data_IF_353986581427
#
_entry.id   IF_353986581427
#
_cell.length_a   1.000
_cell.length_b   1.000
_cell.length_c   1.000
_cell.angle_alpha   90.00
_cell.angle_beta   90.00
_cell.angle_gamma   90.00
#
_symmetry.space_group_name_H-M   'P 1'
#
loop_
_entity.id
_entity.type
_entity.pdbx_description
1 polymer ?
#
# COMPACT_ATOMS: atom_id res chain seq x y z
N UNK A 1 41.86 0.39 0.18
CA UNK A 1 41.65 -0.57 1.72
C UNK A 1 40.59 0.62 1.74
N UNK A 2 39.70 -0.50 2.61
CA UNK A 2 38.41 -0.11 3.33
C UNK A 2 38.60 0.96 4.45
N UNK A 3 38.57 2.13 5.19
CA UNK A 3 38.88 2.87 6.50
C UNK A 3 38.21 1.53 7.17
N UNK A 4 38.74 1.96 8.65
CA UNK A 4 38.33 1.02 9.76
C UNK A 4 38.12 1.88 11.05
N UNK A 5 37.04 1.17 11.75
CA UNK A 5 36.46 1.46 13.20
C UNK A 5 37.74 2.10 14.06
N UNK A 6 38.90 1.33 13.94
CA UNK A 6 39.87 1.69 14.70
C UNK A 6 41.27 3.04 13.90
N UNK A 7 40.74 3.16 12.71
CA UNK A 7 41.28 4.24 11.78
C UNK A 7 40.52 5.57 12.55
N UNK A 8 39.64 5.64 12.44
CA UNK A 8 38.58 6.62 12.35
C UNK A 8 38.80 7.06 14.37
N UNK A 9 39.23 6.03 15.49
CA UNK A 9 38.96 6.30 16.38
C UNK A 9 40.58 6.82 16.66
N UNK A 10 41.47 6.40 16.25
CA UNK A 10 42.54 7.17 16.37
C UNK A 10 42.89 8.47 15.69
N UNK A 11 42.03 8.53 14.49
CA UNK A 11 41.92 9.88 14.21
C UNK A 11 41.20 11.44 14.74
N UNK A 12 40.45 10.12 15.54
CA UNK A 12 39.67 11.50 16.50
C UNK A 12 39.61 11.33 18.34
N UNK A 13 40.96 10.23 18.24
CA UNK A 13 41.58 10.54 19.41
C UNK A 13 40.48 10.08 21.24
N UNK A 14 39.81 8.78 20.48
CA UNK A 14 38.76 8.21 21.38
C UNK A 14 38.72 6.76 21.23
N UNK A 15 38.55 5.78 21.71
CA UNK A 15 38.61 4.39 21.79
C UNK A 15 37.61 3.97 20.49
N UNK A 16 37.10 2.82 19.65
CA UNK A 16 36.21 2.11 19.11
C UNK A 16 35.61 2.18 19.35
N UNK A 17 34.91 1.82 20.49
CA UNK A 17 33.65 1.78 21.87
C UNK A 17 32.91 3.00 21.36
N UNK A 18 33.72 4.04 21.70
CA UNK A 18 33.13 5.68 21.63
C UNK A 18 32.48 5.82 19.97
N UNK A 19 33.84 6.03 19.38
CA UNK A 19 33.43 5.63 17.95
C UNK A 19 31.81 5.32 17.44
N UNK A 20 31.80 3.91 17.55
CA UNK A 20 30.42 3.00 18.18
C UNK A 20 29.30 3.69 18.46
N UNK A 21 29.64 4.25 19.08
CA UNK A 21 28.40 5.26 20.32
C UNK A 21 28.41 6.72 19.56
N UNK A 22 29.08 6.86 19.10
CA UNK A 22 29.08 8.57 18.41
C UNK A 22 28.16 8.29 17.04
N UNK A 23 29.04 7.59 16.55
CA UNK A 23 28.25 7.41 15.03
C UNK A 23 26.52 6.63 15.24
N UNK A 24 26.18 5.28 16.07
CA UNK A 24 24.99 5.41 16.37
C UNK A 24 24.20 6.42 16.68
N UNK A 25 22.69 6.16 16.30
CA UNK A 25 21.65 6.98 17.22
C UNK A 25 21.07 6.35 18.02
N UNK A 26 21.25 7.80 18.78
CA UNK A 26 20.83 7.37 20.35
C UNK A 26 21.90 7.62 21.21
N UNK A 27 23.05 7.05 20.85
CA UNK A 27 24.43 6.77 21.42
C UNK A 27 24.71 7.70 22.57
N UNK A 28 25.01 7.55 24.21
CA UNK A 28 25.19 8.48 25.08
C UNK A 28 26.97 9.01 24.82
N UNK A 29 27.27 10.08 24.16
CA UNK A 29 28.53 10.90 23.96
C UNK A 29 28.19 12.27 23.94
N UNK A 30 29.44 13.10 24.66
CA UNK A 30 29.13 14.43 24.65
C UNK A 30 29.26 15.27 23.03
N UNK A 31 28.32 16.05 22.72
CA UNK A 31 27.86 16.61 21.35
C UNK A 31 29.73 17.21 21.20
N UNK A 32 30.54 17.23 21.47
CA UNK A 32 31.57 17.65 21.07
C UNK A 32 32.67 16.29 20.77
N UNK A 33 32.36 15.22 21.12
CA UNK A 33 33.06 14.14 21.06
C UNK A 33 32.04 13.77 19.96
N UNK A 34 30.96 13.87 19.66
CA UNK A 34 30.40 12.71 18.53
C UNK A 34 30.75 13.91 17.30
N UNK A 35 31.24 15.18 17.42
CA UNK A 35 31.01 16.10 16.15
C UNK A 35 32.62 16.08 16.02
N UNK A 36 33.48 15.63 16.73
CA UNK A 36 34.88 14.94 16.17
C UNK A 36 34.93 13.88 15.92
N UNK A 37 34.36 13.02 16.03
CA UNK A 37 34.14 11.55 15.59
C UNK A 37 33.59 11.85 13.92
N UNK A 38 32.41 12.47 14.18
CA UNK A 38 32.06 12.35 12.78
C UNK A 38 33.11 13.62 11.85
N UNK A 39 33.26 14.43 11.56
CA UNK A 39 34.47 15.00 11.17
C UNK A 39 35.56 14.17 10.69
N UNK A 40 36.13 13.07 11.65
CA UNK A 40 37.07 12.20 11.31
C UNK A 40 36.57 11.35 10.48
N UNK A 41 35.79 10.46 10.65
CA UNK A 41 34.58 9.63 9.48
C UNK A 41 34.77 10.09 8.29
N UNK A 42 34.02 11.14 8.51
CA UNK A 42 33.81 11.96 7.07
C UNK A 42 35.19 12.02 6.09
N UNK A 43 36.26 13.08 6.66
CA UNK A 43 37.48 12.89 6.18
C UNK A 43 38.06 11.75 5.96
N UNK A 44 37.89 10.90 6.39
CA UNK A 44 38.60 9.45 5.80
C UNK A 44 37.92 8.48 5.02
N UNK A 45 36.63 9.36 4.97
CA UNK A 45 35.67 8.26 3.70
C UNK A 45 35.22 7.07 4.71
N UNK A 46 35.00 6.84 5.95
CA UNK A 46 34.38 5.88 7.02
C UNK A 46 33.18 5.44 6.87
N UNK A 47 32.91 4.57 6.05
CA UNK A 47 31.52 4.13 6.62
C UNK A 47 31.03 3.21 7.29
N UNK A 48 30.19 3.07 8.35
CA UNK A 48 29.81 2.06 9.27
C UNK A 48 29.64 0.43 8.62
N UNK A 49 30.04 -0.50 9.07
CA UNK A 49 29.89 -1.65 8.49
C UNK A 49 28.24 -1.87 9.08
N UNK A 50 27.48 -2.20 8.99
CA UNK A 50 26.37 -2.41 9.00
C UNK A 50 26.13 -3.70 9.14
N UNK A 51 26.97 -4.65 8.66
CA UNK A 51 26.80 -6.21 8.79
C UNK A 51 27.67 -6.23 10.70
N UNK A 52 28.74 -5.75 10.48
CA UNK A 52 29.36 -5.81 12.15
C UNK A 52 28.43 -5.46 12.87
N UNK A 53 27.12 -4.20 12.80
CA UNK A 53 26.59 -3.32 13.33
C UNK A 53 25.34 -5.20 13.62
N UNK A 54 24.71 -5.27 12.76
CA UNK A 54 23.93 -6.76 13.03
C UNK A 54 24.48 -7.77 13.46
N UNK A 55 25.70 -7.93 13.88
CA UNK A 55 26.46 -9.35 14.58
C UNK A 55 25.91 -8.96 16.35
N UNK A 56 26.61 -7.38 16.59
CA UNK A 56 26.15 -6.92 18.12
C UNK A 56 25.10 -7.01 18.64
N UNK A 57 23.96 -6.47 17.43
CA UNK A 57 22.65 -5.66 17.61
C UNK A 57 21.70 -7.07 17.73
N UNK A 58 21.84 -7.79 16.84
CA UNK A 58 20.74 -9.02 16.41
C UNK A 58 20.27 -9.03 15.61
N UNK A 59 20.01 -6.87 14.65
CA UNK A 59 18.95 -6.83 13.85
C UNK A 59 20.06 -6.14 12.47
N UNK A 60 19.74 -6.39 11.23
CA UNK A 60 19.75 -6.42 10.14
C UNK A 60 19.78 -4.82 9.78
N UNK A 61 18.73 -3.62 10.36
CA UNK A 61 18.56 -2.59 9.86
C UNK A 61 17.69 -2.39 8.72
N UNK A 62 17.38 -3.87 8.39
CA UNK A 62 16.48 -3.84 6.66
C UNK A 62 15.17 -4.10 7.12
N UNK A 63 14.33 -3.60 6.51
CA UNK A 63 12.90 -4.48 6.13
C UNK A 63 12.43 -4.79 4.65
N UNK A 64 11.59 -5.84 4.75
CA UNK A 64 11.25 -6.39 3.68
C UNK A 64 9.92 -5.84 3.22
N UNK A 65 9.36 -4.92 2.00
CA UNK A 65 8.29 -4.67 1.78
C UNK A 65 8.03 -5.95 0.79
N UNK A 66 6.86 -6.87 0.50
CA UNK A 66 6.67 -7.32 -0.96
C UNK A 66 5.07 -6.49 -1.11
N UNK A 67 5.09 -6.68 -2.81
CA UNK A 67 4.03 -6.02 -3.09
C UNK A 67 3.52 -7.00 -4.62
N UNK A 68 2.43 -6.72 -4.61
CA UNK A 68 1.76 -7.53 -5.93
C UNK A 68 1.82 -7.21 -7.22
N UNK A 69 2.30 -6.09 -7.13
CA UNK A 69 2.64 -5.03 -8.81
C UNK A 69 3.16 -3.52 -8.66
N UNK A 70 4.69 -3.49 -8.81
CA UNK A 70 5.01 -2.26 -8.73
C UNK A 70 4.86 -1.42 -10.38
N UNK A 71 4.23 -2.04 -11.23
CA UNK A 71 3.75 -1.17 -12.33
C UNK A 71 1.77 -0.49 -11.89
N UNK A 72 1.64 -0.54 -11.50
CA UNK A 72 -0.09 -0.43 -10.47
C UNK A 72 0.46 1.15 -9.69
N UNK A 73 0.32 2.59 -10.12
CA UNK A 73 0.83 3.30 -9.04
C UNK A 73 0.43 3.56 -7.63
N UNK A 74 -0.73 2.66 -7.60
CA UNK A 74 -0.95 2.62 -5.95
C UNK A 74 -0.03 1.74 -4.94
N UNK A 75 0.43 0.83 -5.29
CA UNK A 75 1.55 0.09 -4.84
C UNK A 75 2.97 1.32 -4.75
N UNK A 76 3.31 1.48 -5.91
CA UNK A 76 4.45 2.54 -5.56
C UNK A 76 4.76 3.60 -4.95
N UNK A 77 3.04 4.56 -4.68
CA UNK A 77 2.93 5.12 -3.42
C UNK A 77 2.92 4.77 -2.24
N UNK A 78 2.38 3.64 -2.19
CA UNK A 78 2.65 2.89 -0.33
C UNK A 78 4.29 2.46 -0.71
N UNK A 79 4.77 2.13 -1.50
CA UNK A 79 6.50 1.64 -1.61
C UNK A 79 7.67 3.28 -1.55
N UNK A 80 6.92 4.30 -1.87
CA UNK A 80 7.59 5.32 -0.86
C UNK A 80 7.03 5.73 -0.01
N UNK A 81 6.02 5.74 0.86
CA UNK A 81 5.31 5.87 2.01
C UNK A 81 6.17 4.98 3.04
N UNK A 82 6.50 3.77 2.86
CA UNK A 82 6.78 2.62 3.76
C UNK A 82 8.35 2.99 3.58
N UNK A 83 9.27 3.26 2.46
CA UNK A 83 10.80 4.15 2.37
C UNK A 83 10.77 4.80 3.31
N UNK A 84 10.26 5.79 3.18
CA UNK A 84 10.09 7.57 3.79
C UNK A 84 9.93 6.95 5.19
N UNK A 85 8.87 6.49 5.64
CA UNK A 85 9.20 6.37 6.91
C UNK A 85 10.02 5.78 7.81
N UNK A 86 10.28 4.57 6.89
CA UNK A 86 11.38 3.50 7.46
C UNK A 86 12.99 4.28 7.24
N UNK A 87 13.13 4.97 6.39
CA UNK A 87 14.50 6.03 6.58
C UNK A 87 14.31 6.66 7.76
N UNK A 88 13.17 7.61 8.08
CA UNK A 88 12.73 8.23 9.21
C UNK A 88 13.49 8.05 10.36
N UNK A 89 13.35 6.62 10.69
CA UNK A 89 13.54 5.11 12.02
C UNK A 89 15.58 4.99 11.69
N UNK A 90 16.01 4.96 10.41
CA UNK A 90 17.37 4.82 10.39
C UNK A 90 17.57 3.20 9.52
N UNK A 91 16.33 3.01 8.92
CA UNK A 91 16.27 1.23 8.48
C UNK A 91 16.13 1.80 6.60
N UNK A 92 16.56 0.65 6.21
CA UNK A 92 16.46 0.49 4.90
C UNK A 92 15.31 -0.60 4.24
N UNK A 93 15.08 -0.32 3.03
CA UNK A 93 13.73 -1.29 2.79
C UNK A 93 14.41 -1.92 1.26
N UNK A 94 13.95 -3.55 1.32
CA UNK A 94 14.22 -4.18 0.23
C UNK A 94 12.66 -4.19 -0.16
N UNK A 95 12.70 -4.23 -1.35
CA UNK A 95 11.62 -4.72 -2.02
C UNK A 95 11.43 -5.32 -3.02
N UNK A 96 10.33 -6.47 -2.97
CA UNK A 96 10.07 -7.54 -3.93
C UNK A 96 8.66 -7.13 -4.53
N UNK A 97 8.71 -7.04 -5.85
CA UNK A 97 7.27 -7.46 -6.57
C UNK A 97 7.27 -8.76 -6.76
N UNK A 98 5.88 -9.22 -6.61
CA UNK A 98 5.04 -10.36 -6.43
C UNK A 98 4.32 -11.18 -7.29
N UNK A 99 4.31 -9.71 -8.62
CA UNK A 99 3.63 -10.28 -9.97
C UNK A 99 2.05 -10.58 -9.78
N UNK A 100 1.32 -10.58 -8.50
CA UNK A 100 -0.09 -10.97 -8.26
C UNK A 100 0.10 -12.46 -7.92
N UNK A 101 1.32 -13.12 -7.75
CA UNK A 101 1.21 -14.65 -8.00
C UNK A 101 1.61 -15.08 -6.35
N UNK A 102 1.11 -16.01 -5.70
CA UNK A 102 0.84 -16.64 -4.67
C UNK A 102 2.42 -17.53 -4.05
N UNK A 103 2.63 -18.15 -5.19
CA UNK A 103 4.23 -18.57 -5.33
C UNK A 103 5.43 -17.45 -5.28
N UNK A 104 5.33 -16.67 -5.86
CA UNK A 104 6.40 -15.78 -5.55
C UNK A 104 5.99 -14.53 -4.64
N UNK A 105 5.00 -14.60 -3.79
CA UNK A 105 4.61 -14.05 -2.61
C UNK A 105 5.57 -14.75 -1.61
N UNK A 106 5.50 -16.12 -1.42
CA UNK A 106 6.08 -16.91 -0.46
C UNK A 106 7.77 -17.42 -0.27
N UNK A 107 7.98 -17.35 -1.68
CA UNK A 107 9.61 -17.18 -2.28
C UNK A 107 9.93 -15.92 -1.93
N UNK A 108 9.29 -14.85 -1.90
CA UNK A 108 9.99 -13.58 -1.77
C UNK A 108 10.07 -13.49 -0.30
N UNK A 109 8.81 -13.59 0.69
CA UNK A 109 9.29 -14.08 1.98
C UNK A 109 10.13 -14.94 2.37
N UNK A 110 10.33 -16.18 1.52
CA UNK A 110 11.57 -17.04 2.26
C UNK A 110 12.75 -16.37 2.11
N UNK A 111 12.99 -15.46 0.87
CA UNK A 111 14.34 -15.04 0.73
C UNK A 111 14.70 -13.95 1.11
N UNK A 112 13.72 -12.56 1.31
CA UNK A 112 13.44 -11.92 2.82
C UNK A 112 14.31 -12.05 4.23
N UNK A 113 12.99 -12.99 4.58
CA UNK A 113 13.52 -13.33 6.11
C UNK A 113 14.77 -13.27 6.69
N UNK A 114 15.95 -13.93 5.95
CA UNK A 114 17.35 -13.85 6.73
C UNK A 114 17.45 -12.35 6.68
N UNK A 115 17.20 -12.10 5.95
CA UNK A 115 18.25 -10.57 5.33
C UNK A 115 17.38 -9.28 6.29
N UNK A 116 16.28 -9.47 6.99
CA UNK A 116 15.59 -8.38 7.21
C UNK A 116 15.15 -8.59 9.09
N UNK A 117 14.38 -7.22 9.38
CA UNK A 117 14.07 -7.36 10.63
C UNK A 117 12.65 -7.90 10.58
N UNK A 118 11.86 -7.26 9.83
CA UNK A 118 10.16 -7.87 9.67
C UNK A 118 9.84 -7.57 8.60
N UNK A 119 9.02 -7.56 7.96
CA UNK A 119 8.11 -7.78 6.71
C UNK A 119 6.95 -7.10 6.70
N UNK A 120 6.88 -6.31 5.94
CA UNK A 120 5.25 -5.72 5.12
C UNK A 120 4.67 -6.24 4.09
N UNK A 121 3.90 -6.96 4.54
CA UNK A 121 3.27 -7.91 3.00
C UNK A 121 2.14 -6.85 2.59
N UNK A 122 1.78 -6.05 1.40
CA UNK A 122 0.82 -5.62 0.99
C UNK A 122 -0.54 -6.44 0.24
N UNK A 123 -1.24 -6.44 0.01
CA UNK A 123 -2.71 -6.63 -0.40
C UNK A 123 -2.03 -8.42 -0.62
N UNK A 124 -1.96 -9.67 -0.12
CA UNK A 124 -1.17 -10.76 -0.27
C UNK A 124 -2.66 -11.29 -1.02
N UNK A 125 -2.11 -12.18 -2.24
CA UNK A 125 -2.90 -13.14 -2.39
C UNK A 125 -2.96 -14.27 -2.06
N UNK A 126 -2.05 -14.50 -0.74
CA UNK A 126 -1.86 -15.88 -0.50
C UNK A 126 -2.64 -16.53 0.34
N UNK A 127 -3.50 -17.55 0.19
CA UNK A 127 -4.83 -17.90 1.21
C UNK A 127 -4.60 -17.74 2.40
N UNK A 128 -5.69 -17.35 3.02
CA UNK A 128 -5.84 -17.85 4.43
C UNK A 128 -5.16 -18.60 5.38
N UNK A 129 -4.86 -20.26 4.62
CA UNK A 129 -4.41 -21.16 4.91
C UNK A 129 -2.90 -20.89 5.05
N UNK A 130 -2.08 -20.43 3.65
CA UNK A 130 -1.10 -19.79 3.40
C UNK A 130 -0.48 -18.82 4.48
N UNK A 131 -1.32 -17.97 4.44
CA UNK A 131 -1.20 -17.08 5.34
C UNK A 131 -0.51 -17.76 7.36
N UNK A 132 -1.49 -18.81 7.71
CA UNK A 132 -1.82 -18.95 8.90
C UNK A 132 -0.39 -19.91 8.95
N UNK A 133 0.04 -20.60 7.91
CA UNK A 133 1.32 -21.15 7.89
C UNK A 133 2.55 -20.28 8.43
N UNK A 134 2.88 -19.13 7.55
CA UNK A 134 3.72 -18.21 8.16
C UNK A 134 4.90 -18.46 9.17
N UNK A 135 4.06 -18.59 10.06
CA UNK A 135 4.44 -18.54 11.69
C UNK A 135 5.60 -20.08 11.50
N UNK A 136 5.48 -20.66 10.86
CA UNK A 136 6.01 -21.75 10.62
C UNK A 136 7.07 -21.64 9.97
N UNK A 137 7.23 -20.58 8.99
CA UNK A 137 7.95 -20.45 7.61
C UNK A 137 9.13 -19.40 8.15
N UNK A 138 8.92 -18.81 9.26
CA UNK A 138 10.00 -17.52 9.66
C UNK A 138 9.83 -16.68 10.62
N UNK A 139 10.62 -16.78 11.71
CA UNK A 139 10.14 -16.15 13.06
C UNK A 139 10.09 -14.35 12.99
N UNK A 140 10.25 -13.88 11.74
CA UNK A 140 10.45 -12.60 11.47
C UNK A 140 8.98 -11.78 11.55
N UNK A 141 8.38 -10.89 12.23
CA UNK A 141 6.98 -10.04 12.58
C UNK A 141 6.47 -9.38 11.12
N UNK A 142 5.55 -9.91 11.09
CA UNK A 142 4.84 -9.51 9.43
C UNK A 142 3.73 -8.97 9.72
N UNK A 143 3.60 -7.84 9.22
CA UNK A 143 2.62 -6.78 8.98
C UNK A 143 1.56 -6.72 7.72
N UNK A 144 0.50 -6.99 7.98
CA UNK A 144 0.01 -6.90 6.36
C UNK A 144 -0.54 -5.79 6.27
N UNK A 145 -1.06 -4.98 4.72
CA UNK A 145 -1.42 -4.03 4.28
C UNK A 145 -2.35 -3.94 3.16
N UNK A 146 -3.86 -3.46 3.53
CA UNK A 146 -4.99 -4.15 2.67
C UNK A 146 -5.72 -5.33 2.72
N UNK A 147 -5.24 -6.04 4.11
CA UNK A 147 -5.81 -7.34 4.22
C UNK A 147 -6.07 -7.72 5.88
N UNK A 148 -7.30 -7.94 6.15
CA UNK A 148 -7.20 -8.77 7.74
C UNK A 148 -6.86 -9.94 7.87
N UNK A 149 -6.61 -10.54 8.77
CA UNK A 149 -6.51 -11.88 8.76
C UNK A 149 -5.89 -12.21 10.23
N UNK A 150 -7.00 -13.37 10.73
CA UNK A 150 -6.63 -13.88 12.35
C UNK A 150 -4.93 -14.23 11.97
N UNK A 151 -4.58 -13.78 13.81
CA UNK A 151 -2.80 -13.80 14.21
C UNK A 151 -2.16 -12.92 13.83
N UNK A 152 -2.57 -12.05 12.51
CA UNK A 152 -1.76 -10.96 11.87
C UNK A 152 -1.83 -9.76 12.23
N UNK A 153 -1.27 -8.70 12.28
CA UNK A 153 -1.10 -7.32 12.48
C UNK A 153 -1.15 -6.88 10.86
N UNK A 154 -2.23 -5.97 11.28
CA UNK A 154 -2.82 -5.23 10.04
C UNK A 154 -3.04 -3.98 9.95
N UNK A 155 -2.97 -3.38 8.81
CA UNK A 155 -3.36 -1.83 8.54
C UNK A 155 -4.23 -1.52 7.03
N UNK A 156 -5.62 -1.70 7.53
CA UNK A 156 -6.62 -1.80 6.36
C UNK A 156 -6.91 0.00 5.80
N UNK A 157 -7.63 0.19 4.90
CA UNK A 157 -8.70 1.09 4.71
C UNK A 157 -10.24 0.56 4.47
N UNK A 158 -11.32 1.64 4.88
CA UNK A 158 -12.57 1.25 5.12
C UNK A 158 -13.38 1.42 3.46
N UNK A 159 -12.69 0.33 3.13
CA UNK A 159 -13.60 0.11 1.90
C UNK A 159 -15.21 0.21 1.57
N UNK A 160 -15.86 -0.42 2.33
CA UNK A 160 -17.26 -0.90 2.66
C UNK A 160 -17.72 1.06 2.73
N UNK A 161 -17.59 1.60 3.88
CA UNK A 161 -17.87 2.99 3.22
C UNK A 161 -17.16 3.84 2.47
N UNK A 162 -15.71 3.77 1.85
CA UNK A 162 -15.83 4.51 0.45
C UNK A 162 -16.45 4.07 -0.66
N UNK A 163 -16.81 2.96 -0.94
CA UNK A 163 -18.31 2.62 -2.31
C UNK A 163 -19.04 3.21 -1.94
N UNK A 164 -19.72 2.74 -0.41
CA UNK A 164 -21.26 3.52 -0.07
C UNK A 164 -21.53 5.05 0.19
N UNK A 165 -19.85 5.94 0.05
CA UNK A 165 -20.23 7.39 -0.51
C UNK A 165 -19.89 7.41 -2.03
N UNK A 166 -19.01 6.50 -3.15
CA UNK A 166 -18.91 6.68 -3.93
C UNK A 166 -20.45 6.34 -4.72
N UNK A 167 -20.99 5.29 -4.12
CA UNK A 167 -22.58 5.19 -4.66
C UNK A 167 -23.33 6.00 -4.35
N UNK A 168 -23.73 6.92 -3.38
CA UNK A 168 -24.46 8.06 -2.38
C UNK A 168 -24.17 8.70 -3.24
N UNK A 169 -23.13 9.37 -3.71
CA UNK A 169 -22.72 10.49 -4.42
C UNK A 169 -23.39 10.52 -5.74
N UNK A 170 -23.02 9.33 -6.15
CA UNK A 170 -23.77 8.79 -7.66
C UNK A 170 -25.55 8.89 -7.63
N UNK A 171 -25.91 8.26 -6.87
CA UNK A 171 -27.06 8.56 -6.28
C UNK A 171 -28.07 10.27 -6.18
N UNK A 172 -27.24 10.95 -5.61
CA UNK A 172 -27.83 12.13 -5.12
C UNK A 172 -27.19 13.32 -6.79
N UNK A 173 -26.22 13.20 -7.17
CA UNK A 173 -26.05 13.28 -8.22
C UNK A 173 -27.50 13.02 -9.93
N UNK A 174 -28.84 12.20 -9.22
CA UNK A 174 -29.62 11.95 -10.06
C UNK A 174 -29.61 10.30 -10.66
N UNK A 175 -28.37 9.54 -10.71
CA UNK A 175 -28.30 8.40 -11.29
C UNK A 175 -29.35 7.41 -10.72
N UNK A 176 -29.65 6.31 -11.16
CA UNK A 176 -30.26 5.14 -10.68
C UNK A 176 -29.70 4.04 -10.96
N UNK A 177 -29.16 3.82 -12.11
CA UNK A 177 -28.96 2.22 -12.95
C UNK A 177 -27.10 2.59 -12.61
N UNK A 178 -26.09 2.17 -11.94
CA UNK A 178 -25.08 2.17 -12.13
C UNK A 178 -24.26 0.70 -12.37
N UNK A 179 -23.51 0.40 -13.01
CA UNK A 179 -22.50 -0.72 -12.85
C UNK A 179 -21.63 -0.50 -12.18
N UNK A 180 -21.18 -1.76 -12.07
CA UNK A 180 -19.90 -1.77 -11.14
C UNK A 180 -19.22 -3.21 -11.86
N UNK A 181 -17.82 -2.67 -11.81
CA UNK A 181 -16.92 -3.08 -12.56
C UNK A 181 -15.28 -3.72 -11.70
N UNK A 182 -15.49 -4.76 -11.53
CA UNK A 182 -14.82 -5.74 -10.12
C UNK A 182 -13.36 -6.50 -10.29
N UNK A 183 -12.73 -6.13 -9.81
CA UNK A 183 -11.11 -6.86 -9.82
C UNK A 183 -11.36 -8.25 -9.43
N UNK A 184 -10.24 -8.60 -9.00
CA UNK A 184 -9.55 -10.24 -9.00
C UNK A 184 -11.07 -10.47 -7.55
N UNK A 185 -11.60 -11.72 -7.66
CA UNK A 185 -12.68 -11.79 -6.46
C UNK A 185 -12.44 -12.42 -5.16
N UNK A 186 -10.90 -13.23 -5.36
CA UNK A 186 -10.66 -14.15 -4.28
C UNK A 186 -9.77 -12.75 -3.37
N UNK A 187 -9.45 -11.59 -3.32
CA UNK A 187 -8.99 -10.63 -2.60
C UNK A 187 -9.73 -10.22 -1.56
N UNK A 188 -9.30 -9.92 -0.25
CA UNK A 188 -9.87 -9.20 0.46
C UNK A 188 -10.20 -8.11 0.28
N UNK A 189 -9.59 -6.98 -0.81
CA UNK A 189 -10.51 -5.91 -0.93
C UNK A 189 -11.54 -5.80 -1.60
N UNK A 190 -11.31 -6.70 -2.54
CA UNK A 190 -12.74 -6.97 -3.64
C UNK A 190 -13.98 -7.43 -1.96
N UNK A 191 -13.86 -8.20 -1.38
CA UNK A 191 -15.06 -8.75 -0.41
C UNK A 191 -15.34 -7.35 0.62
N UNK A 192 -14.53 -6.41 0.81
CA UNK A 192 -14.86 -5.42 1.36
C UNK A 192 -15.54 -4.79 0.48
N UNK A 193 -15.11 -3.90 -0.54
CA UNK A 193 -15.81 -3.33 -1.45
C UNK A 193 -17.41 -3.83 -1.97
N UNK A 194 -17.28 -5.87 -2.32
CA UNK A 194 -18.46 -5.83 -2.52
C UNK A 194 -19.38 -6.02 -1.63
N UNK A 195 -19.80 -5.92 -0.51
CA UNK A 195 -19.80 -5.54 1.42
C UNK A 195 -20.63 -4.11 0.77
N UNK A 196 -20.11 -3.28 0.55
CA UNK A 196 -20.25 -1.65 0.73
C UNK A 196 -21.50 -1.59 -0.64
N UNK A 197 -20.99 -2.10 -1.54
CA UNK A 197 -22.00 -2.37 -3.24
C UNK A 197 -23.36 -2.68 -2.31
N UNK A 198 -22.89 -4.03 -1.62
CA UNK A 198 -24.43 -4.82 -1.18
C UNK A 198 -25.21 -4.10 -0.56
N UNK A 199 -24.89 -3.19 0.65
CA UNK A 199 -25.62 -2.59 1.37
C UNK A 199 -26.32 -1.51 0.99
N UNK A 200 -25.70 -0.88 0.09
CA UNK A 200 -26.25 0.18 -0.64
C UNK A 200 -27.45 -0.08 -2.29
N UNK A 201 -27.09 -1.50 -2.75
CA UNK A 201 -28.21 -2.06 -3.40
C UNK A 201 -29.15 -2.43 -2.13
N UNK A 202 -28.80 -3.08 -1.26
CA UNK A 202 -29.73 -3.35 -0.55
C UNK A 202 -31.19 -2.43 0.19
N UNK A 203 -30.37 -1.32 0.26
CA UNK A 203 -31.15 0.12 0.39
C UNK A 203 -32.45 0.44 -0.35
N UNK A 204 -32.46 -0.06 -1.87
CA UNK A 204 -33.32 -0.01 -2.97
C UNK A 204 -33.04 1.37 -3.68
N UNK A 205 -31.95 2.25 -3.30
CA UNK A 205 -31.58 3.45 -3.42
C UNK A 205 -30.98 3.43 -5.09
N UNK A 206 -30.24 2.50 -5.24
CA UNK A 206 -29.48 2.21 -6.60
C UNK A 206 -29.84 0.83 -7.68
N UNK A 207 -30.45 0.52 -8.70
CA UNK A 207 -30.14 -0.57 -9.52
C UNK A 207 -28.53 -0.72 -9.70
N UNK A 208 -27.98 -1.48 -9.20
CA UNK A 208 -26.94 -2.41 -9.38
C UNK A 208 -26.41 -2.95 -10.33
N UNK A 209 -25.75 -2.75 -11.50
CA UNK A 209 -25.53 -3.72 -12.66
C UNK A 209 -24.04 -4.17 -12.25
N UNK A 210 -23.72 -5.68 -12.18
CA UNK A 210 -22.42 -6.26 -11.72
C UNK A 210 -21.77 -6.31 -13.08
N UNK A 211 -21.05 -6.04 -13.80
CA UNK A 211 -19.97 -6.21 -14.82
C UNK A 211 -19.23 -7.62 -14.75
N UNK A 212 -18.70 -8.04 -13.52
CA UNK A 212 -17.91 -9.26 -13.50
C UNK A 212 -16.46 -8.52 -12.81
N UNK A 213 -15.51 -9.43 -13.31
CA UNK A 213 -13.99 -9.13 -12.82
C UNK A 213 -13.39 -8.93 -13.99
N UNK A 214 -12.53 -8.17 -13.89
CA UNK A 214 -11.65 -7.55 -14.66
C UNK A 214 -9.81 -7.38 -14.11
N UNK A 215 -9.07 -7.68 -15.20
CA UNK A 215 -7.57 -8.06 -14.55
C UNK A 215 -7.15 -6.49 -14.48
N UNK A 216 -6.65 -6.06 -13.51
CA UNK A 216 -6.26 -4.95 -12.35
C UNK A 216 -5.26 -4.09 -13.65
N UNK A 217 -5.77 -3.95 -15.11
CA UNK A 217 -4.50 -3.30 -15.70
C UNK A 217 -5.37 -1.93 -16.64
N UNK A 218 -4.91 -1.35 -17.18
CA UNK A 218 -5.80 -0.27 -17.77
C UNK A 218 -6.33 -1.24 -19.32
N UNK A 219 -6.03 -2.62 -19.93
CA UNK A 219 -6.59 -2.84 -20.89
C UNK A 219 -7.93 -3.61 -20.34
N UNK A 220 -7.98 -3.83 -18.91
CA UNK A 220 -8.86 -4.68 -18.22
C UNK A 220 -10.03 -3.70 -18.25
N UNK A 221 -10.07 -2.27 -18.26
CA UNK A 221 -10.99 -1.37 -18.52
C UNK A 221 -11.81 -1.58 -19.60
N UNK A 222 -10.46 -1.12 -21.04
CA UNK A 222 -10.44 -1.33 -22.22
C UNK A 222 -11.65 -2.41 -22.85
N UNK A 223 -11.33 -3.61 -22.93
CA UNK A 223 -11.04 -4.45 -23.68
C UNK A 223 -12.47 -5.66 -22.81
N UNK A 224 -12.07 -5.67 -21.21
CA UNK A 224 -12.80 -6.62 -20.68
C UNK A 224 -13.81 -5.86 -19.47
N UNK A 225 -14.53 -4.70 -19.69
CA UNK A 225 -15.55 -3.99 -19.12
C UNK A 225 -16.30 -3.09 -20.56
N UNK A 226 -15.58 -2.11 -20.54
CA UNK A 226 -16.08 -0.95 -20.90
C UNK A 226 -17.42 -0.96 -21.74
N UNK A 227 -17.32 -2.24 -22.97
CA UNK A 227 -18.57 -2.52 -23.84
C UNK A 227 -19.37 -3.28 -23.19
N UNK A 228 -19.42 -3.65 -22.26
CA UNK A 228 -20.40 -4.55 -20.98
C UNK A 228 -20.90 -3.42 -20.36
N UNK A 229 -20.34 -2.40 -19.64
CA UNK A 229 -20.98 -1.25 -19.06
C UNK A 229 -22.03 -0.63 -20.34
N UNK A 230 -21.25 -0.16 -21.01
CA UNK A 230 -22.57 0.66 -22.45
C UNK A 230 -23.73 -0.19 -22.63
N UNK A 231 -23.68 -1.53 -22.97
CA UNK A 231 -24.82 -2.32 -23.16
C UNK A 231 -25.71 -2.34 -21.56
N UNK A 232 -25.18 -2.04 -20.80
CA UNK A 232 -25.85 -2.26 -19.53
C UNK A 232 -27.05 -1.45 -18.97
N UNK A 233 -27.08 -0.31 -19.96
CA UNK A 233 -28.22 0.53 -19.98
C UNK A 233 -27.95 1.25 -18.60
N UNK A 234 -26.43 1.39 -17.84
CA UNK A 234 -26.48 2.39 -16.78
C UNK A 234 -25.92 3.63 -17.60
N UNK A 235 -26.28 4.97 -16.26
CA UNK A 235 -25.58 6.00 -16.38
C UNK A 235 -24.52 6.74 -15.88
N UNK A 236 -23.99 5.62 -14.98
CA UNK A 236 -22.59 5.81 -14.24
C UNK A 236 -21.89 4.22 -13.95
N UNK A 237 -20.77 4.46 -13.69
CA UNK A 237 -19.96 3.36 -13.24
C UNK A 237 -18.95 3.62 -12.38
N UNK A 238 -18.76 2.40 -11.40
CA UNK A 238 -17.89 2.39 -10.64
C UNK A 238 -16.54 1.49 -10.55
N UNK A 239 -15.63 1.56 -10.90
CA UNK A 239 -14.57 0.55 -11.26
C UNK A 239 -13.73 0.48 -9.33
N UNK A 240 -13.98 -0.38 -9.68
CA UNK A 240 -13.28 -1.46 -7.87
C UNK A 240 -11.13 -0.51 -7.86
N UNK A 241 -10.94 -0.14 -9.29
CA UNK A 241 -9.95 0.68 -8.88
C UNK A 241 -9.46 1.95 -10.07
N UNK A 242 -8.58 2.70 -10.21
CA UNK A 242 -8.60 4.20 -10.89
C UNK A 242 -8.13 3.67 -12.29
N UNK A 243 -7.33 2.41 -12.18
CA UNK A 243 -6.42 2.33 -13.64
C UNK A 243 -7.61 1.66 -14.42
N UNK A 244 -8.10 0.88 -14.33
CA UNK A 244 -9.19 0.27 -15.15
C UNK A 244 -10.23 1.65 -15.05
N UNK A 245 -10.47 2.28 -14.41
CA UNK A 245 -11.53 3.73 -14.56
C UNK A 245 -11.11 4.29 -15.75
N UNK A 246 -9.88 4.53 -15.90
CA UNK A 246 -9.06 5.37 -16.99
C UNK A 246 -9.04 4.35 -18.21
N UNK A 247 -8.98 2.97 -18.55
CA UNK A 247 -9.14 2.35 -19.58
C UNK A 247 -10.78 2.36 -19.74
N UNK A 248 -11.68 2.62 -18.94
CA UNK A 248 -13.38 2.33 -19.16
C UNK A 248 -13.35 4.04 -19.42
N UNK A 249 -12.94 4.89 -19.29
CA UNK A 249 -12.96 6.90 -20.21
C UNK A 249 -12.55 6.47 -21.19
N UNK A 250 -11.08 5.98 -21.85
CA UNK A 250 -10.14 5.69 -23.08
C UNK A 250 -11.51 4.99 -23.78
N UNK A 251 -11.93 4.10 -23.51
CA UNK A 251 -12.66 2.96 -24.79
C UNK A 251 -14.16 3.82 -25.00
N UNK A 252 -14.61 4.15 -23.67
CA UNK A 252 -16.21 5.72 -23.65
C UNK A 252 -15.85 6.64 -25.07
N UNK A 253 -14.51 7.07 -25.00
CA UNK A 253 -14.22 8.61 -25.52
C UNK A 253 -14.00 8.09 -27.03
N UNK A 254 -13.46 6.40 -27.25
CA UNK A 254 -13.23 5.45 -28.68
C UNK A 254 -14.35 5.49 -29.12
N UNK A 255 -15.33 5.08 -28.45
CA UNK A 255 -17.08 4.73 -28.84
C UNK A 255 -17.75 6.27 -28.86
N UNK A 256 -16.97 7.16 -28.56
CA UNK A 256 -17.49 8.76 -28.82
C UNK A 256 -18.64 8.71 -27.83
N UNK A 257 -18.80 8.09 -26.64
CA UNK A 257 -19.63 8.11 -25.15
C UNK A 257 -18.68 9.35 -24.22
N UNK A 258 -19.69 10.36 -24.23
CA UNK A 258 -18.63 11.55 -23.28
C UNK A 258 -18.72 11.36 -21.91
N UNK A 259 -17.25 11.87 -21.08
CA UNK A 259 -17.49 11.42 -19.81
C UNK A 259 -17.20 12.89 -19.28
N UNK A 260 -18.12 13.37 -18.51
CA UNK A 260 -19.53 12.90 -17.60
C UNK A 260 -20.63 13.25 -17.98
N UNK A 261 -20.65 13.56 -18.86
CA UNK A 261 -22.07 14.03 -19.65
C UNK A 261 -23.31 13.50 -19.74
N UNK A 262 -22.52 11.71 -20.49
CA UNK A 262 -23.31 10.58 -20.95
C UNK A 262 -23.42 9.76 -20.02
N UNK A 263 -22.02 9.32 -19.57
CA UNK A 263 -21.07 8.52 -18.22
C UNK A 263 -20.97 9.26 -17.63
N UNK A 264 -21.48 8.98 -16.21
CA UNK A 264 -20.58 9.21 -15.09
C UNK A 264 -19.11 8.24 -14.79
N UNK A 265 -18.15 8.73 -14.23
CA UNK A 265 -17.35 7.42 -13.95
C UNK A 265 -16.43 7.45 -12.43
N UNK A 266 -16.71 6.25 -11.93
CA UNK A 266 -15.73 6.73 -10.32
C UNK A 266 -14.80 5.50 -10.29
N UNK A 267 -13.96 6.07 -9.89
CA UNK A 267 -12.23 5.13 -9.25
C UNK A 267 -12.14 4.50 -8.03
N UNK A 268 -11.23 4.15 -7.92
CA UNK A 268 -10.58 4.06 -6.25
C UNK A 268 -9.67 3.96 -6.26
N UNK A 269 -8.74 4.76 -5.40
CA UNK A 269 -7.60 4.45 -4.92
C UNK A 269 -7.13 5.76 -4.72
N UNK A 270 -7.14 6.68 -5.27
CA UNK A 270 -6.50 8.24 -5.64
C UNK A 270 -5.38 8.43 -5.51
N UNK A 271 -5.07 7.46 -7.20
CA UNK A 271 -3.58 7.36 -7.40
C UNK A 271 -3.46 9.33 -8.08
N UNK A 272 -1.93 9.19 -8.41
CA UNK A 272 -1.60 10.31 -8.65
C UNK A 272 -2.20 11.03 -10.36
N UNK A 273 -2.41 9.92 -11.27
CA UNK A 273 -2.92 10.42 -12.38
C UNK A 273 -4.52 11.02 -12.53
N UNK A 274 -5.07 10.79 -11.06
CA UNK A 274 -6.46 10.98 -10.88
C UNK A 274 -6.95 11.84 -10.95
N UNK A 275 -5.87 13.18 -10.40
CA UNK A 275 -6.31 14.33 -10.36
C UNK A 275 -5.65 15.18 -11.66
N UNK A 276 -4.50 14.08 -12.95
CA UNK A 276 -4.07 14.70 -14.31
C UNK A 276 -5.04 14.51 -15.19
N UNK A 277 -5.93 13.26 -15.12
CA UNK A 277 -6.54 13.04 -16.48
C UNK A 277 -7.20 14.08 -17.04
N UNK A 278 -8.00 13.74 -18.08
CA UNK A 278 -8.88 14.66 -18.47
C UNK A 278 -9.90 13.81 -19.77
N UNK A 279 -11.18 13.89 -18.46
CA UNK A 279 -11.79 14.57 -17.16
C UNK A 279 -10.74 14.31 -15.99
N UNK A 280 -10.65 15.03 -14.93
CA UNK A 280 -10.22 14.05 -13.72
C UNK A 280 -10.90 13.47 -13.21
N UNK A 281 -10.08 12.52 -12.77
CA UNK A 281 -11.61 11.36 -11.94
C UNK A 281 -11.95 11.48 -10.61
N UNK A 282 -13.07 11.65 -10.58
CA UNK A 282 -13.77 11.20 -9.29
C UNK A 282 -13.69 10.11 -8.98
N UNK A 283 -12.96 9.94 -7.45
CA UNK A 283 -12.12 8.26 -7.16
C UNK A 283 -12.25 8.55 -5.40
N UNK A 284 -12.46 7.12 -4.85
CA UNK A 284 -12.15 6.70 -3.29
C UNK A 284 -10.90 6.98 -3.15
N UNK A 285 -10.53 8.06 -2.13
CA UNK A 285 -8.95 8.01 -1.73
C UNK A 285 -8.87 6.89 -0.62
N UNK A 286 -8.18 6.13 -0.96
CA UNK A 286 -7.54 4.92 -0.08
C UNK A 286 -6.22 6.13 0.66
N UNK A 287 -5.82 5.82 2.13
CA UNK A 287 -4.85 6.66 2.58
C UNK A 287 -3.77 6.21 2.53
N UNK A 288 -2.71 5.61 1.45
CA UNK A 288 -1.41 5.68 1.27
C UNK A 288 -0.77 5.54 2.04
N UNK A 289 -0.93 7.19 2.57
CA UNK A 289 0.58 7.33 2.91
C UNK A 289 0.69 7.33 4.60
N UNK A 290 -0.53 7.62 4.85
CA UNK A 290 -0.97 7.02 6.35
C UNK A 290 -0.88 5.54 6.39
N UNK A 291 -1.10 4.77 5.62
CA UNK A 291 -1.25 3.39 5.62
C UNK A 291 -0.10 3.23 6.09
N UNK A 292 0.79 3.60 4.99
CA UNK A 292 2.31 2.99 4.93
C UNK A 292 2.80 3.86 6.09
N UNK A 293 3.08 4.50 6.49
CA UNK A 293 3.12 5.53 7.93
C UNK A 293 2.76 4.19 9.27
N UNK A 294 1.65 3.74 9.21
CA UNK A 294 0.95 3.01 10.24
C UNK A 294 1.76 1.59 10.39
N UNK A 295 1.72 1.12 9.30
CA UNK A 295 2.56 0.06 9.15
C UNK A 295 3.84 -0.22 9.23
N UNK A 296 4.37 0.65 9.09
CA UNK A 296 5.97 0.55 9.90
C UNK A 296 5.74 0.70 11.18
N UNK A 297 5.24 1.82 11.70
CA UNK A 297 5.31 2.49 13.02
C UNK A 297 4.62 0.87 13.74
N UNK A 298 3.58 0.18 13.35
CA UNK A 298 3.40 -0.97 13.56
C UNK A 298 3.93 -2.14 13.78
N UNK A 299 5.07 -2.28 12.62
CA UNK A 299 6.32 -3.38 12.74
C UNK A 299 7.34 -2.60 13.59
N UNK A 300 7.71 -1.76 14.08
CA UNK A 300 8.29 -1.32 14.65
C UNK A 300 8.02 -1.65 16.32
N UNK A 301 6.64 -1.48 16.14
CA UNK A 301 6.24 -1.68 18.04
C UNK A 301 6.68 -3.02 18.39
N UNK A 302 6.73 -4.43 16.76
CA UNK A 302 6.68 -5.58 17.00
C UNK A 302 7.96 -5.81 17.46
N UNK A 303 8.65 -5.11 16.62
CA UNK A 303 10.27 -5.76 17.03
C UNK A 303 10.95 -4.44 18.02
N UNK A 304 10.04 -3.55 18.93
CA UNK A 304 10.69 -3.23 20.50
C UNK A 304 9.99 -4.13 21.22
N UNK A 305 8.75 -4.96 20.89
CA UNK A 305 8.25 -5.38 22.47
C UNK A 305 8.58 -6.91 22.02
N UNK A 306 8.93 -7.47 23.08
CA UNK A 306 7.96 -8.84 23.02
C UNK A 306 6.70 -9.42 22.61
N UNK A 307 6.29 -10.30 21.96
CA UNK A 307 4.84 -10.68 21.94
C UNK A 307 4.47 -10.83 23.08
N UNK A 308 3.23 -10.52 23.61
CA UNK A 308 2.36 -10.95 24.65
C UNK A 308 1.35 -11.90 24.30
N UNK A 309 1.84 -13.35 24.68
CA UNK A 309 1.24 -15.05 24.28
C UNK A 309 -0.68 -14.26 24.49
N UNK A 310 -1.53 -14.70 23.95
CA UNK A 310 -3.02 -14.28 23.80
C UNK A 310 -3.65 -12.88 23.57
N UNK A 311 -2.70 -12.13 23.65
CA UNK A 311 -2.66 -10.49 23.07
C UNK A 311 -3.65 -10.44 21.57
N UNK A 312 -4.64 -9.93 21.36
CA UNK A 312 -5.08 -9.93 19.77
C UNK A 312 -4.24 -9.09 19.10
N UNK A 313 -4.11 -9.42 17.52
CA UNK A 313 -3.49 -8.74 16.64
C UNK A 313 -3.60 -7.07 16.30
N UNK A 314 -2.76 -6.71 16.61
CA UNK A 314 -2.78 -5.00 16.84
C UNK A 314 -3.14 -4.54 14.90
N UNK A 315 -4.45 -3.95 14.81
CA UNK A 315 -5.25 -3.73 13.58
C UNK A 315 -5.93 -2.69 13.75
N UNK A 316 -5.44 -1.54 12.44
CA UNK A 316 -6.28 -0.28 12.51
C UNK A 316 -6.70 -0.38 11.15
N UNK A 317 -7.80 0.38 11.31
CA UNK A 317 -8.40 0.65 9.88
C UNK A 317 -8.54 2.10 9.65
N UNK A 318 -8.02 2.88 8.48
CA UNK A 318 -8.18 3.83 7.93
C UNK A 318 -9.26 3.98 7.36
N UNK A 319 -9.91 5.89 7.42
CA UNK A 319 -10.85 5.77 6.64
C UNK A 319 -10.94 6.09 5.73
N UNK A 320 -11.61 5.78 4.73
CA UNK A 320 -11.78 6.76 3.23
C UNK A 320 -12.66 7.83 2.79
N UNK A 321 -12.55 8.43 1.90
CA UNK A 321 -13.23 9.46 1.69
C UNK A 321 -13.31 9.84 -0.10
N UNK A 322 -14.75 10.05 -0.52
CA UNK A 322 -14.52 10.26 -1.78
C UNK A 322 -14.11 11.71 -2.25
N UNK A 323 -13.49 11.79 -3.22
CA UNK A 323 -12.60 13.01 -4.01
C UNK A 323 -13.50 13.39 -4.97
N UNK A 324 -13.86 14.09 -5.34
CA UNK A 324 -14.80 14.53 -6.57
C UNK A 324 -14.53 15.74 -7.31
N UNK A 325 -14.21 14.73 -8.78
CA UNK A 325 -13.87 15.53 -9.80
C UNK A 325 -14.41 16.19 -11.05
N UNK A 326 -13.85 15.93 -12.54
CA UNK A 326 -14.46 16.37 -13.41
C UNK A 326 -15.08 14.57 -14.04
N UNK A 327 -14.87 13.92 -13.80
CA UNK A 327 -15.53 12.55 -14.03
C UNK A 327 -17.01 11.91 -13.90
N UNK A 328 -17.77 12.75 -13.03
CA UNK A 328 -19.24 12.76 -12.60
C UNK A 328 -19.81 13.97 -12.87
N UNK A 329 -21.41 13.86 -13.25
CA UNK A 329 -22.16 14.80 -13.25
C UNK A 329 -23.88 14.47 -13.03
N UNK A 330 -24.56 15.24 -12.58
CA UNK A 330 -25.90 15.47 -12.67
C UNK A 330 -26.02 15.03 -13.96
N UNK A 331 -26.82 13.95 -13.62
CA UNK A 331 -27.92 13.13 -14.98
C UNK A 331 -29.05 13.70 -15.17
N UNK A 332 -28.98 14.64 -16.77
CA UNK A 332 -30.02 15.17 -16.64
C UNK A 332 -31.29 14.65 -17.53
N UNK A 333 -32.47 15.38 -16.98
CA UNK A 333 -33.23 14.45 -16.98
C UNK A 333 -34.16 14.93 -18.45
N UNK A 334 -33.89 14.15 -19.63
CA UNK A 334 -34.32 13.97 -20.71
C UNK A 334 -35.97 13.92 -20.66
#
# INVERSE_FOLDING_TARGET
MQVTIREVAKAAGVSPSTVSRALASGGTVSPVTRERVRAAADRLGYQPNQAARGLITGRTGHLGLIVPDLLNPFFADITKGVQARARGLGHTVFVSDAERDEGLELDAIRTLAPQVDGILLVSPHLSSEELASLPGLTDKPIVLLHRKEPGFASVTADLMEGMTDALTHLHALGHRRVAYVGGPRSTWAAKERAAGIEAVAESGLLDIVRVGSVAPHFDGGITGAADVVLASGASAVVAFNDIVAFGLISRFTARGVRVPEEMSVVGCDDIALSGMAAPPLTTVNVPKSHGSRAAVDLLFRMLGTPAVEGAPPLQRVLPTHLVVRGSTAALERG
#
